data_IF_964628918699
#
_entry.id   IF_964628918699
#
_cell.length_a   1.000
_cell.length_b   1.000
_cell.length_c   1.000
_cell.angle_alpha   90.00
_cell.angle_beta   90.00
_cell.angle_gamma   90.00
#
_symmetry.space_group_name_H-M   'P 1'
#
loop_
_entity.id
_entity.type
_entity.pdbx_description
1 polymer ?
#
# COMPACT_ATOMS: atom_id res chain seq x y z
N UNK A 1 -6.48 -43.95 8.69
CA UNK A 1 -5.68 -42.81 7.76
C UNK A 1 -5.23 -41.64 8.47
N UNK A 2 -4.26 -40.60 8.24
CA UNK A 2 -4.17 -39.22 8.73
C UNK A 2 -4.74 -38.12 8.11
N UNK A 3 -4.73 -37.53 8.91
CA UNK A 3 -5.96 -36.47 8.54
C UNK A 3 -5.27 -35.69 7.48
N UNK A 4 -5.78 -34.74 6.69
CA UNK A 4 -4.96 -33.88 5.40
C UNK A 4 -5.70 -32.81 6.21
N UNK A 5 -4.58 -31.31 5.60
CA UNK A 5 -5.32 -30.23 6.40
C UNK A 5 -4.75 -29.50 5.39
N UNK A 6 -5.22 -28.53 4.44
CA UNK A 6 -4.48 -27.58 3.14
C UNK A 6 -4.44 -25.84 4.72
N UNK A 7 -3.18 -25.76 4.19
CA UNK A 7 -2.85 -24.32 4.80
C UNK A 7 -2.41 -22.83 3.67
N UNK A 8 -3.16 -22.16 3.46
CA UNK A 8 -2.76 -21.15 2.49
C UNK A 8 -3.80 -19.96 3.13
N UNK A 9 -2.45 -18.47 2.29
CA UNK A 9 -2.86 -16.86 2.44
C UNK A 9 -2.97 -16.79 1.25
N UNK A 10 -4.00 -15.47 1.43
CA UNK A 10 -4.03 -14.66 -0.20
C UNK A 10 -4.77 -15.94 -0.81
N UNK A 11 -4.43 -15.53 -2.28
CA UNK A 11 -4.62 -16.49 -3.16
C UNK A 11 -4.38 -18.13 -3.14
N UNK A 12 -3.22 -18.57 -2.02
CA UNK A 12 -2.77 -19.55 -1.27
C UNK A 12 -4.33 -20.11 -0.35
N UNK A 13 -5.16 -18.92 0.15
CA UNK A 13 -6.09 -19.53 1.03
C UNK A 13 -7.37 -19.43 0.04
N UNK A 14 -7.13 -19.00 -0.93
CA UNK A 14 -8.86 -19.49 -1.83
C UNK A 14 -8.32 -20.73 -2.18
N UNK A 15 -7.10 -21.55 -2.94
CA UNK A 15 -6.94 -22.46 -3.26
C UNK A 15 -6.98 -23.41 -1.78
N UNK A 16 -6.21 -23.50 -0.81
CA UNK A 16 -6.81 -24.43 0.10
C UNK A 16 -8.67 -24.47 0.45
N UNK A 17 -9.08 -23.14 0.52
CA UNK A 17 -10.98 -23.50 0.26
C UNK A 17 -11.25 -24.30 -0.53
N UNK A 18 -10.97 -24.01 -1.78
CA UNK A 18 -11.41 -24.73 -2.88
C UNK A 18 -11.07 -26.42 -3.02
N UNK A 19 -9.77 -26.41 -2.95
CA UNK A 19 -9.20 -27.84 -2.43
C UNK A 19 -9.90 -28.41 -1.63
N UNK A 20 -10.48 -27.92 -0.26
CA UNK A 20 -11.23 -28.64 1.09
C UNK A 20 -12.66 -28.66 -0.06
N UNK A 21 -13.08 -27.88 -1.00
CA UNK A 21 -14.79 -27.97 -1.07
C UNK A 21 -14.87 -29.02 -2.54
N UNK A 22 -13.96 -28.87 -3.32
CA UNK A 22 -13.65 -29.86 -4.32
C UNK A 22 -13.28 -31.53 -3.88
N UNK A 23 -12.10 -31.76 -3.16
CA UNK A 23 -11.59 -32.67 -2.88
C UNK A 23 -11.85 -33.09 -1.31
N UNK A 24 -12.92 -33.37 -0.65
CA UNK A 24 -13.23 -33.60 0.26
C UNK A 24 -13.32 -34.82 0.78
N UNK A 25 -13.19 -35.48 0.36
CA UNK A 25 -12.76 -36.83 0.36
C UNK A 25 -11.21 -37.31 0.37
N UNK A 26 -9.92 -36.06 0.43
CA UNK A 26 -8.93 -36.08 0.18
C UNK A 26 -7.96 -34.76 1.67
N UNK A 27 -8.99 -34.31 1.28
CA UNK A 27 -9.24 -32.60 2.90
C UNK A 27 -9.76 -32.59 3.43
N UNK A 28 -9.50 -32.97 4.51
CA UNK A 28 -10.41 -33.35 6.19
C UNK A 28 -10.58 -31.65 6.21
N UNK A 29 -9.75 -30.84 6.16
CA UNK A 29 -10.13 -29.20 6.62
C UNK A 29 -9.14 -28.48 5.96
N UNK A 30 -9.56 -27.17 6.03
CA UNK A 30 -8.54 -26.18 5.27
C UNK A 30 -8.63 -24.73 6.65
N UNK A 31 -7.60 -24.00 6.69
CA UNK A 31 -7.51 -22.75 6.94
C UNK A 31 -6.82 -22.03 6.20
N UNK A 32 -7.96 -20.99 5.49
CA UNK A 32 -7.14 -20.25 4.40
C UNK A 32 -7.44 -18.39 4.82
N UNK A 33 -6.46 -17.88 5.30
CA UNK A 33 -5.83 -16.62 6.03
C UNK A 33 -6.37 -15.75 4.47
N UNK A 34 -6.96 -14.62 5.02
CA UNK A 34 -6.91 -13.47 4.06
C UNK A 34 -7.58 -13.69 2.39
N UNK A 35 -8.08 -14.79 2.73
CA UNK A 35 -8.56 -15.33 1.49
C UNK A 35 -10.00 -14.65 0.60
N UNK A 36 -9.47 -13.70 -0.89
CA UNK A 36 -10.61 -12.99 -1.20
C UNK A 36 -11.64 -14.06 -2.08
N UNK A 37 -11.96 -15.18 -1.42
CA UNK A 37 -12.71 -15.79 -2.20
C UNK A 37 -14.26 -15.03 -2.96
N UNK A 38 -14.45 -13.82 -2.25
CA UNK A 38 -15.83 -13.59 -3.20
C UNK A 38 -15.66 -12.35 -4.14
N UNK A 39 -13.94 -12.15 -4.51
CA UNK A 39 -13.55 -11.39 -5.42
C UNK A 39 -13.69 -12.09 -7.25
N UNK A 40 -14.68 -12.66 -7.10
CA UNK A 40 -14.78 -12.86 -8.63
C UNK A 40 -16.07 -12.17 -9.19
N UNK A 41 -15.87 -12.19 -10.47
CA UNK A 41 -17.26 -11.36 -11.86
C UNK A 41 -18.34 -13.04 -11.33
N UNK A 42 -19.29 -12.21 -10.75
CA UNK A 42 -20.68 -13.47 -11.14
C UNK A 42 -20.64 -13.68 -9.45
N UNK A 43 -20.13 -13.32 -8.49
CA UNK A 43 -20.40 -13.39 -7.16
C UNK A 43 -21.62 -12.60 -6.88
N UNK A 44 -22.99 -13.16 -5.99
CA UNK A 44 -24.14 -12.89 -5.91
C UNK A 44 -24.00 -12.73 -3.84
N UNK A 45 -23.92 -11.44 -3.19
CA UNK A 45 -23.83 -10.20 -4.26
C UNK A 45 -22.77 -10.18 -4.66
N UNK A 46 -23.08 -9.61 -5.63
CA UNK A 46 -21.50 -8.90 -6.43
C UNK A 46 -20.69 -7.90 -5.21
N UNK A 47 -19.40 -8.27 -5.64
CA UNK A 47 -18.62 -7.52 -5.02
C UNK A 47 -18.34 -6.29 -5.11
N UNK A 48 -18.12 -5.13 -4.37
CA UNK A 48 -17.64 -3.71 -4.24
C UNK A 48 -16.46 -4.01 -4.82
N UNK A 49 -16.01 -3.45 -5.87
CA UNK A 49 -14.27 -3.15 -6.77
C UNK A 49 -13.96 -2.27 -5.68
N UNK A 50 -14.46 -1.32 -5.33
CA UNK A 50 -14.08 -0.21 -4.45
C UNK A 50 -13.80 -0.97 -2.78
N UNK A 51 -14.10 -2.09 -2.56
CA UNK A 51 -14.07 -2.04 -0.98
C UNK A 51 -12.74 -1.90 -0.47
N UNK A 52 -11.47 -2.51 -0.90
CA UNK A 52 -10.27 -2.24 -0.67
C UNK A 52 -9.76 -0.89 -0.43
N UNK A 53 -10.12 -0.03 -1.56
CA UNK A 53 -9.43 1.45 -1.65
C UNK A 53 -10.58 1.72 -0.57
N UNK A 54 -11.29 1.41 -0.17
CA UNK A 54 -12.31 2.37 1.27
C UNK A 54 -11.42 1.76 2.49
N UNK A 55 -11.09 0.39 2.44
CA UNK A 55 -10.58 0.27 3.46
C UNK A 55 -8.90 0.64 4.11
N UNK A 56 -8.42 1.03 2.49
CA UNK A 56 -6.83 1.58 2.67
C UNK A 56 -7.32 3.15 3.10
N UNK A 57 -8.12 3.56 2.48
CA UNK A 57 -8.92 4.96 2.92
C UNK A 57 -9.17 5.18 4.41
N UNK A 58 -9.66 4.31 5.28
CA UNK A 58 -10.43 4.08 6.19
C UNK A 58 -8.95 4.42 7.53
N UNK A 59 -8.36 3.42 6.53
CA UNK A 59 -6.71 3.35 7.63
C UNK A 59 -6.61 4.93 7.81
N UNK A 60 -6.35 5.74 6.74
CA UNK A 60 -5.64 6.78 6.83
C UNK A 60 -6.94 7.97 7.68
N UNK A 61 -8.14 7.57 8.10
CA UNK A 61 -8.46 8.58 9.20
C UNK A 61 -8.64 8.33 10.71
N UNK A 62 -9.27 9.17 11.32
CA UNK A 62 -9.88 8.98 12.60
C UNK A 62 -9.90 7.34 13.02
N UNK A 63 -10.94 7.41 12.33
CA UNK A 63 -12.11 6.26 12.77
C UNK A 63 -10.31 4.79 12.48
N UNK A 64 -9.66 4.74 11.60
CA UNK A 64 -8.18 3.66 11.69
C UNK A 64 -7.70 4.30 12.60
N UNK A 65 -7.69 5.36 13.01
CA UNK A 65 -6.77 5.67 14.08
C UNK A 65 -5.23 6.60 14.03
N UNK A 66 -5.73 6.87 12.47
CA UNK A 66 -4.42 7.73 11.63
C UNK A 66 -5.37 9.57 12.19
N UNK A 67 -3.97 10.19 12.37
CA UNK A 67 -4.22 11.79 12.46
C UNK A 67 -5.43 12.22 11.35
N UNK A 68 -6.41 13.20 12.16
CA UNK A 68 -7.35 13.21 11.15
C UNK A 68 -7.01 13.90 9.69
N UNK A 69 -5.60 15.19 9.65
CA UNK A 69 -4.91 15.59 8.62
C UNK A 69 -4.87 14.43 7.61
N UNK A 70 -4.38 13.13 7.96
CA UNK A 70 -3.61 12.48 6.53
C UNK A 70 -4.58 12.12 5.75
N UNK A 71 -5.63 11.93 5.84
CA UNK A 71 -6.21 11.37 4.66
C UNK A 71 -6.85 12.27 3.85
N UNK A 72 -6.54 13.61 3.90
CA UNK A 72 -6.73 15.14 3.12
C UNK A 72 -5.70 15.11 2.78
N UNK A 73 -4.51 15.06 3.30
CA UNK A 73 -3.25 15.69 3.62
C UNK A 73 -2.52 14.34 1.92
N UNK A 74 -2.43 13.61 2.34
CA UNK A 74 -2.40 11.94 0.83
C UNK A 74 -3.47 12.56 0.04
N UNK A 75 -4.35 12.81 -0.19
CA UNK A 75 -5.21 13.12 -1.62
C UNK A 75 -4.61 14.39 -1.97
N UNK A 76 -4.12 15.70 -1.38
CA UNK A 76 -3.99 16.63 -1.36
C UNK A 76 -2.10 16.41 -2.36
N UNK A 77 -1.57 15.66 -2.09
CA UNK A 77 -0.11 15.37 -2.45
C UNK A 77 -0.32 14.46 -3.66
N UNK A 78 -1.44 13.18 -3.64
CA UNK A 78 -1.44 12.61 -4.97
C UNK A 78 -2.23 13.56 -6.50
N UNK A 79 -3.09 14.45 -5.61
CA UNK A 79 -3.43 15.79 -7.02
C UNK A 79 -2.57 16.43 -7.22
N UNK A 80 -1.35 17.23 -6.55
CA UNK A 80 0.06 17.72 -6.85
C UNK A 80 0.81 16.72 -7.63
N UNK A 81 1.23 15.40 -6.95
CA UNK A 81 1.88 14.65 -8.20
C UNK A 81 1.06 14.45 -10.04
N UNK A 82 -0.10 14.05 -9.76
CA UNK A 82 -0.71 14.13 -10.77
C UNK A 82 -0.62 15.76 -12.09
N UNK A 83 -1.34 16.37 -10.86
CA UNK A 83 -0.86 18.10 -11.82
C UNK A 83 0.43 18.36 -12.11
N UNK A 84 1.84 17.67 -11.40
CA UNK A 84 3.03 17.77 -12.09
C UNK A 84 2.88 17.14 -13.19
N UNK A 85 3.05 15.72 -13.06
CA UNK A 85 2.45 14.58 -14.17
C UNK A 85 2.32 15.22 -15.48
N UNK A 86 1.34 16.11 -15.45
CA UNK A 86 0.82 16.41 -16.54
C UNK A 86 1.91 18.19 -17.16
N UNK A 87 2.62 18.72 -16.72
CA UNK A 87 2.97 20.11 -16.70
C UNK A 87 4.25 20.28 -16.66
N UNK A 88 4.96 19.66 -15.62
CA UNK A 88 6.62 19.03 -15.30
C UNK A 88 6.57 18.05 -14.89
N UNK A 89 7.18 17.06 -14.99
CA UNK A 89 7.33 15.52 -14.94
C UNK A 89 8.71 15.15 -13.94
N UNK A 90 9.65 15.99 -14.70
CA UNK A 90 10.94 16.58 -13.57
C UNK A 90 10.55 16.88 -12.66
N UNK A 91 9.55 18.13 -12.24
CA UNK A 91 9.52 18.52 -10.79
C UNK A 91 9.37 17.42 -9.74
N UNK A 92 8.83 16.59 -10.21
CA UNK A 92 8.88 15.59 -9.17
C UNK A 92 10.05 14.62 -8.44
N UNK A 93 10.85 14.36 -9.08
CA UNK A 93 12.06 13.94 -8.92
C UNK A 93 12.81 13.88 -7.30
N UNK A 94 12.71 15.82 -7.43
CA UNK A 94 13.57 15.87 -6.04
C UNK A 94 12.85 15.51 -4.84
N UNK A 95 11.47 16.51 -4.70
CA UNK A 95 10.64 16.30 -3.43
C UNK A 95 10.52 14.73 -3.43
N UNK A 96 10.61 13.76 -3.60
CA UNK A 96 10.10 12.19 -3.83
C UNK A 96 11.24 11.49 -3.60
N UNK A 97 12.61 12.58 -3.83
CA UNK A 97 13.57 10.97 -3.61
C UNK A 97 14.36 10.37 -4.53
N UNK A 98 13.51 10.60 -5.57
CA UNK A 98 13.41 9.33 -6.89
C UNK A 98 15.32 9.33 -6.97
N UNK A 99 15.16 8.11 -7.61
CA UNK A 99 17.50 8.15 -8.18
C UNK A 99 17.24 9.00 -9.34
N UNK A 100 17.97 9.09 -9.88
CA UNK A 100 18.84 9.90 -10.69
C UNK A 100 18.23 9.19 -12.37
N UNK A 101 18.17 7.87 -12.30
CA UNK A 101 17.31 7.08 -13.76
C UNK A 101 16.17 6.67 -13.37
N UNK A 102 15.72 7.26 -12.43
CA UNK A 102 14.11 7.10 -12.45
C UNK A 102 13.23 7.72 -14.12
N UNK A 103 12.91 7.20 -14.96
CA UNK A 103 12.10 7.81 -16.02
C UNK A 103 11.11 8.95 -15.69
N UNK A 104 11.00 10.28 -15.87
CA UNK A 104 10.59 11.00 -16.21
C UNK A 104 10.29 12.32 -16.92
N UNK A 105 10.18 11.63 -18.32
CA UNK A 105 10.42 12.09 -19.73
C UNK A 105 9.01 11.95 -20.28
N UNK A 106 8.09 11.33 -19.45
CA UNK A 106 6.59 11.81 -20.15
C UNK A 106 5.57 11.42 -19.19
N UNK A 107 4.46 11.97 -19.07
CA UNK A 107 3.33 12.07 -18.42
C UNK A 107 2.83 10.85 -17.88
N UNK A 108 3.17 9.76 -18.64
CA UNK A 108 3.42 8.54 -18.10
C UNK A 108 4.26 7.35 -17.26
N UNK A 109 5.29 8.22 -17.46
CA UNK A 109 6.40 8.18 -16.31
C UNK A 109 5.80 8.68 -14.90
N UNK A 110 5.41 9.48 -14.41
CA UNK A 110 5.42 10.01 -13.26
C UNK A 110 3.90 9.43 -12.69
N UNK A 111 2.88 8.84 -14.19
CA UNK A 111 1.97 7.98 -13.53
C UNK A 111 2.16 6.99 -12.41
N UNK A 112 3.19 6.45 -13.47
CA UNK A 112 4.17 5.14 -12.81
C UNK A 112 4.46 5.57 -11.43
N UNK A 113 5.10 6.59 -11.53
CA UNK A 113 5.29 7.19 -10.14
C UNK A 113 4.33 6.76 -8.70
N UNK A 114 3.00 7.71 -9.51
CA UNK A 114 1.90 7.50 -8.56
C UNK A 114 1.19 6.29 -8.15
N UNK A 115 1.10 5.12 -9.04
CA UNK A 115 1.08 4.02 -8.85
C UNK A 115 2.01 3.08 -8.13
N UNK A 116 3.57 3.31 -8.28
CA UNK A 116 4.19 3.19 -6.84
C UNK A 116 3.81 3.41 -5.24
N UNK A 117 3.72 5.22 -5.80
CA UNK A 117 3.32 5.70 -4.27
C UNK A 117 1.93 4.94 -3.53
N UNK A 118 1.11 4.88 -4.36
CA UNK A 118 -0.63 4.53 -3.77
C UNK A 118 0.38 2.54 -3.78
N UNK A 119 0.92 1.90 -4.22
CA UNK A 119 1.70 0.46 -3.61
C UNK A 119 1.87 0.35 -2.25
N UNK A 120 2.21 1.29 -1.75
CA UNK A 120 3.14 1.85 -0.44
C UNK A 120 2.14 1.21 0.39
N UNK A 121 0.98 2.45 0.49
CA UNK A 121 0.10 2.40 1.60
C UNK A 121 -0.83 1.11 0.94
N UNK A 122 -1.09 0.83 -0.20
CA UNK A 122 -1.97 -0.98 -0.30
C UNK A 122 -1.29 -1.79 0.48
N UNK A 123 0.13 -1.78 0.83
CA UNK A 123 0.97 -2.32 1.40
C UNK A 123 0.81 -2.59 2.87
N UNK A 124 0.99 -1.21 3.14
CA UNK A 124 0.78 -0.96 4.30
C UNK A 124 -0.59 -0.49 5.32
N UNK A 125 -1.61 -0.97 4.43
CA UNK A 125 -3.00 -1.43 4.69
C UNK A 125 -3.17 -2.73 4.84
N UNK A 126 -2.57 -3.41 4.18
CA UNK A 126 -2.40 -5.41 4.16
C UNK A 126 -1.54 -5.44 5.49
N UNK A 127 -1.03 -5.16 5.97
CA UNK A 127 0.27 -5.29 7.02
C UNK A 127 -0.19 -4.48 8.33
N UNK A 128 -1.34 -3.59 8.58
CA UNK A 128 -1.00 -2.67 9.28
C UNK A 128 -1.97 -3.60 10.83
N UNK A 129 -1.08 -4.27 11.40
CA UNK A 129 -0.54 -5.33 12.51
C UNK A 129 -0.28 -4.40 13.50
N UNK A 130 -0.75 -5.00 14.85
CA UNK A 130 -0.60 -4.35 15.89
C UNK A 130 1.00 -4.35 16.59
N UNK A 131 1.93 -5.00 15.84
CA UNK A 131 2.59 -5.64 16.67
C UNK A 131 3.77 -5.32 15.08
N UNK A 132 5.03 -5.40 15.28
CA UNK A 132 6.32 -5.20 13.88
C UNK A 132 6.24 -7.17 12.81
N UNK A 133 6.22 -6.53 11.82
CA UNK A 133 5.65 -7.68 10.81
C UNK A 133 6.71 -7.11 9.65
N UNK A 134 7.26 -8.51 9.39
CA UNK A 134 8.30 -8.42 7.74
C UNK A 134 7.57 -9.02 7.12
N UNK A 135 6.22 -9.57 7.27
CA UNK A 135 5.31 -10.50 6.29
C UNK A 135 5.13 -10.16 4.75
N UNK A 136 4.65 -8.92 4.57
CA UNK A 136 4.87 -8.33 3.27
C UNK A 136 6.13 -7.73 2.37
N UNK A 137 7.06 -7.81 3.18
CA UNK A 137 8.30 -7.22 2.74
C UNK A 137 9.14 -7.68 1.98
N UNK A 138 8.80 -8.87 1.20
CA UNK A 138 10.06 -10.47 0.98
C UNK A 138 10.89 -10.74 1.73
N UNK A 139 11.35 -10.42 2.63
CA UNK A 139 12.32 -10.25 3.84
C UNK A 139 13.34 -9.88 3.94
N UNK A 140 13.11 -8.37 3.27
CA UNK A 140 13.75 -7.26 3.71
C UNK A 140 13.06 -6.34 4.78
N UNK A 141 13.91 -6.63 5.64
CA UNK A 141 13.43 -5.16 6.76
C UNK A 141 12.05 -5.67 7.57
N UNK A 142 11.63 -4.69 8.94
CA UNK A 142 10.68 -4.92 9.47
C UNK A 142 9.87 -3.39 9.60
N UNK A 143 8.40 -3.79 9.54
CA UNK A 143 7.45 -2.52 9.46
C UNK A 143 7.18 -2.87 10.97
N UNK A 144 7.02 -1.13 11.31
CA UNK A 144 6.61 -1.19 13.05
C UNK A 144 5.20 -0.99 13.11
N UNK A 145 4.74 -1.97 14.32
CA UNK A 145 3.51 -1.49 14.81
C UNK A 145 2.07 -0.64 14.05
N UNK A 146 1.59 -0.84 13.57
CA UNK A 146 0.45 0.38 13.07
C UNK A 146 1.14 0.71 11.95
N UNK A 147 1.91 0.77 10.95
CA UNK A 147 2.84 1.06 10.34
C UNK A 147 1.94 2.18 9.41
N UNK A 148 0.56 2.31 8.91
CA UNK A 148 0.05 3.19 8.20
C UNK A 148 -0.15 4.21 9.28
N UNK A 149 -0.49 3.89 10.55
CA UNK A 149 -0.50 5.61 11.49
C UNK A 149 0.84 6.06 10.96
N UNK A 150 1.90 5.35 10.84
CA UNK A 150 3.53 5.80 11.17
C UNK A 150 3.55 6.88 10.01
N UNK A 151 3.37 5.97 9.13
CA UNK A 151 3.04 6.79 7.33
C UNK A 151 2.24 7.67 7.37
N UNK A 152 0.95 7.95 7.97
CA UNK A 152 0.33 9.32 8.52
C UNK A 152 0.66 9.85 9.41
N UNK A 153 1.83 9.57 10.16
CA UNK A 153 2.69 10.65 11.28
C UNK A 153 3.31 12.22 10.24
N UNK A 154 4.07 12.80 11.52
CA UNK A 154 5.56 13.62 10.90
C UNK A 154 4.47 14.60 10.51
N UNK A 155 4.56 15.08 9.24
CA UNK A 155 4.11 15.80 7.85
C UNK A 155 3.04 15.45 7.67
N UNK A 156 2.40 14.59 7.18
CA UNK A 156 1.16 14.02 6.44
C UNK A 156 0.03 14.19 7.99
N UNK A 157 0.58 14.52 9.35
CA UNK A 157 -0.53 14.52 9.99
C UNK A 157 -0.62 16.22 10.91
N UNK A 158 0.20 17.38 9.61
CA UNK A 158 0.19 18.77 9.89
C UNK A 158 -1.31 18.86 8.92
N UNK A 159 -2.09 19.53 9.35
CA UNK A 159 -3.22 20.33 8.64
C UNK A 159 -2.72 21.70 8.23
N UNK A 160 -1.68 21.87 7.92
CA UNK A 160 -1.39 23.47 7.66
C UNK A 160 -0.63 23.05 6.58
N UNK A 161 -0.14 21.71 6.26
CA UNK A 161 0.67 20.86 5.12
C UNK A 161 0.16 21.34 3.34
N UNK A 162 -0.81 21.41 3.08
CA UNK A 162 -1.06 22.30 1.71
C UNK A 162 -0.91 23.52 1.44
N UNK A 163 -1.29 24.19 2.74
CA UNK A 163 -0.30 25.59 2.59
C UNK A 163 1.27 25.66 2.53
N UNK A 164 1.78 24.73 2.50
CA UNK A 164 3.46 24.98 2.76
C UNK A 164 3.80 24.49 0.96
N UNK A 165 2.71 24.54 -0.03
CA UNK A 165 3.39 24.39 -1.57
C UNK A 165 3.69 22.60 -1.68
N UNK A 166 3.44 22.17 -2.98
CA UNK A 166 3.70 21.38 -3.59
C UNK A 166 4.60 20.63 -3.43
N UNK A 167 5.98 21.08 -2.98
CA UNK A 167 7.04 20.35 -3.09
C UNK A 167 6.83 19.90 -1.21
N UNK A 168 6.55 20.26 -0.38
CA UNK A 168 5.71 20.06 0.70
C UNK A 168 5.28 18.96 0.89
N UNK A 169 3.82 18.72 0.47
CA UNK A 169 3.48 17.52 0.31
C UNK A 169 3.74 16.14 -0.82
N UNK A 170 4.98 16.68 -1.59
CA UNK A 170 5.47 15.79 -2.56
C UNK A 170 6.48 15.21 -1.74
N UNK A 171 6.63 16.12 -0.56
CA UNK A 171 8.30 15.49 0.72
C UNK A 171 7.85 14.80 1.37
N UNK A 172 6.10 14.81 1.88
CA UNK A 172 5.68 14.47 2.82
C UNK A 172 4.87 13.30 2.61
N UNK A 173 4.55 12.85 1.00
CA UNK A 173 4.38 11.60 0.10
C UNK A 173 5.82 10.70 0.41
N UNK A 174 6.68 10.77 -0.02
CA UNK A 174 7.47 10.41 0.34
C UNK A 174 8.23 9.87 1.46
N UNK A 175 7.98 10.72 2.66
CA UNK A 175 8.16 10.28 3.48
C UNK A 175 7.31 9.02 4.58
N UNK A 176 6.00 9.50 3.85
CA UNK A 176 5.19 8.27 3.92
C UNK A 176 5.42 6.81 3.40
N UNK A 177 5.78 6.80 2.22
CA UNK A 177 6.12 5.49 1.27
C UNK A 177 6.83 4.91 1.43
N UNK A 178 7.82 5.95 2.03
CA UNK A 178 9.35 5.35 2.81
C UNK A 178 8.84 4.17 4.07
N UNK A 179 8.11 4.80 4.64
CA UNK A 179 7.60 3.77 6.01
C UNK A 179 7.55 1.89 5.34
N UNK A 180 6.93 1.60 4.15
CA UNK A 180 7.31 0.78 3.41
C UNK A 180 8.44 0.40 2.75
N UNK A 181 8.84 1.06 1.82
CA UNK A 181 10.12 1.17 0.90
C UNK A 181 11.53 1.34 1.65
N UNK A 182 11.70 2.08 2.41
CA UNK A 182 12.72 2.74 3.06
C UNK A 182 12.60 2.88 4.79
N UNK A 183 12.10 1.95 5.37
CA UNK A 183 11.66 2.11 6.84
C UNK A 183 12.65 2.12 7.65
N UNK A 184 13.91 0.73 7.42
CA UNK A 184 15.47 1.04 7.83
C UNK A 184 16.62 2.39 7.31
N UNK A 185 15.90 2.95 6.54
CA UNK A 185 16.28 4.51 6.10
C UNK A 185 18.01 3.89 5.32
N UNK A 186 18.54 2.90 4.62
CA UNK A 186 19.36 2.55 4.19
C UNK A 186 19.23 2.95 2.49
N UNK A 187 18.42 2.95 2.11
CA UNK A 187 18.42 3.83 0.68
C UNK A 187 18.36 5.45 0.89
N UNK A 188 19.50 5.48 -0.33
CA UNK A 188 19.58 7.20 -0.54
C UNK A 188 17.96 7.84 -1.42
N UNK A 189 17.83 7.27 -2.33
CA UNK A 189 16.98 7.01 -3.35
C UNK A 189 15.59 5.72 -3.13
N UNK A 190 14.28 6.47 -4.03
CA UNK A 190 13.57 5.67 -4.07
C UNK A 190 13.93 5.07 -6.09
N UNK A 191 14.03 3.78 -5.95
CA UNK A 191 14.07 3.13 -7.32
C UNK A 191 12.49 2.59 -7.41
N UNK A 192 11.85 3.13 -8.59
CA UNK A 192 10.42 3.12 -8.69
C UNK A 192 10.32 1.72 -9.86
N UNK A 193 11.55 1.25 -10.39
CA UNK A 193 11.58 0.21 -11.27
C UNK A 193 11.95 -1.35 -11.06
N UNK A 194 12.75 -1.05 -10.06
CA UNK A 194 12.76 -2.44 -9.39
C UNK A 194 12.48 -2.82 -7.93
N UNK A 195 11.34 -2.67 -7.75
CA UNK A 195 10.37 -2.90 -6.59
C UNK A 195 11.47 -3.03 -5.75
N UNK A 196 11.93 -2.57 -4.96
CA UNK A 196 12.46 -2.91 -3.28
C UNK A 196 11.99 -4.23 -2.38
#
# INVERSE_FOLDING_TARGET
DAPVFAFGGSYGGMLATWMRLKYANVVDGAVAGSAPVWSFVGEDPPVDPGAFADGVTMDATAAGGSPPACAPNVRAAFAELIRRSETDPKSIKAPMRLCDDTPLGKSKDALDVALWAQGAFDYLAMGNFPYESSYILNGDGTLPPYPFRVACGGAMADPTLPNKGGDALLSALADAVGVYYNYSKTQECFDTQHGS
#
